data_IF_418319313080
#
_entry.id   IF_418319313080
#
_cell.length_a   1.000
_cell.length_b   1.000
_cell.length_c   1.000
_cell.angle_alpha   90.00
_cell.angle_beta   90.00
_cell.angle_gamma   90.00
#
_symmetry.space_group_name_H-M   'P 1'
#
loop_
_entity.id
_entity.type
_entity.pdbx_description
1 polymer ?
#
# COMPACT_ATOMS: atom_id res chain seq x y z
N UNK A 1 0.04 -6.18 -16.60
CA UNK A 1 0.67 -7.64 -16.90
C UNK A 1 0.98 -7.85 -18.41
N UNK A 2 2.10 -8.62 -17.92
CA UNK A 2 2.51 -9.01 -18.96
C UNK A 2 2.07 -9.94 -20.11
N UNK A 3 1.61 -9.65 -21.64
CA UNK A 3 1.09 -10.27 -22.52
C UNK A 3 1.40 -12.01 -22.45
N UNK A 4 0.54 -12.79 -22.53
CA UNK A 4 1.11 -14.56 -22.38
C UNK A 4 0.72 -15.29 -20.96
N UNK A 5 1.11 -14.22 -19.69
CA UNK A 5 1.15 -14.46 -18.43
C UNK A 5 0.26 -15.41 -18.04
N UNK A 6 -1.17 -14.91 -18.02
CA UNK A 6 -2.51 -15.45 -17.22
C UNK A 6 -2.99 -17.13 -18.16
N UNK A 7 -2.73 -17.21 -19.39
CA UNK A 7 -2.55 -18.75 -20.07
C UNK A 7 -1.54 -19.77 -19.40
N UNK A 8 -0.70 -19.60 -18.90
CA UNK A 8 1.00 -19.99 -18.57
C UNK A 8 -0.11 -21.45 -17.35
N UNK A 9 0.26 -22.71 -17.34
CA UNK A 9 -0.45 -23.37 -16.21
C UNK A 9 0.66 -23.85 -14.98
N UNK A 10 1.44 -22.83 -15.18
CA UNK A 10 2.59 -23.03 -14.06
C UNK A 10 2.85 -21.59 -13.58
N UNK A 11 2.06 -20.76 -13.62
CA UNK A 11 1.69 -19.57 -12.60
C UNK A 11 0.33 -19.38 -11.99
N UNK A 12 0.75 -18.83 -10.77
CA UNK A 12 -0.34 -17.97 -9.91
C UNK A 12 -0.66 -16.57 -9.95
N UNK A 13 -1.10 -16.24 -10.23
CA UNK A 13 -1.77 -14.34 -10.58
C UNK A 13 -2.44 -14.59 -9.02
N UNK A 14 -2.24 -13.44 -8.52
CA UNK A 14 -3.12 -12.25 -7.54
C UNK A 14 -3.36 -11.08 -7.64
N UNK A 15 -4.46 -10.34 -7.65
CA UNK A 15 -4.80 -8.78 -7.51
C UNK A 15 -4.46 -8.40 -6.50
N UNK A 16 -3.28 -8.37 -6.57
CA UNK A 16 -2.15 -7.29 -5.66
C UNK A 16 -2.82 -7.53 -4.21
N UNK A 17 -3.09 -8.78 -3.86
CA UNK A 17 -3.78 -9.05 -2.50
C UNK A 17 -2.94 -9.34 -1.65
N UNK A 18 -1.09 -9.59 -1.72
CA UNK A 18 -0.40 -9.42 -0.67
C UNK A 18 -0.84 -8.77 1.03
N UNK A 19 -0.88 -7.69 0.58
CA UNK A 19 -1.53 -6.88 2.25
C UNK A 19 -3.17 -6.38 3.14
N UNK A 20 -3.80 -7.30 1.95
CA UNK A 20 -5.24 -7.45 2.18
C UNK A 20 -5.79 -8.18 3.20
N UNK A 21 -4.93 -8.49 4.49
CA UNK A 21 -5.49 -9.17 5.75
C UNK A 21 -5.82 -7.69 6.45
N UNK A 22 -6.90 -7.98 7.32
CA UNK A 22 -7.56 -6.99 8.37
C UNK A 22 -6.91 -5.92 9.19
N UNK A 23 -5.34 -7.06 9.15
CA UNK A 23 -4.54 -6.67 10.86
C UNK A 23 -3.58 -5.42 9.67
N UNK A 24 -2.94 -5.65 8.64
CA UNK A 24 -2.21 -5.27 7.58
C UNK A 24 -3.35 -3.50 7.19
N UNK A 25 -4.53 -3.56 7.11
CA UNK A 25 -5.01 -2.91 6.32
C UNK A 25 -5.32 -2.06 7.00
N UNK A 26 -5.49 -2.99 8.66
CA UNK A 26 -6.02 -1.29 9.65
C UNK A 26 -4.80 -0.93 10.37
N UNK A 27 -3.46 -1.12 10.35
CA UNK A 27 -2.62 -0.62 10.36
C UNK A 27 -2.11 0.47 9.26
N UNK A 28 -2.45 0.03 8.32
CA UNK A 28 -1.99 1.02 7.28
C UNK A 28 -2.74 2.14 7.10
N UNK A 29 -3.99 2.14 7.07
CA UNK A 29 -5.05 2.85 7.46
C UNK A 29 -4.76 3.90 8.84
N UNK A 30 -4.79 3.42 10.12
CA UNK A 30 -3.74 4.36 11.44
C UNK A 30 -2.69 4.94 10.89
N UNK A 31 -1.73 4.37 9.86
CA UNK A 31 -0.62 5.36 9.02
C UNK A 31 -0.92 6.33 8.74
N UNK A 32 -1.51 6.13 7.91
CA UNK A 32 -2.81 7.31 6.74
C UNK A 32 -2.99 8.21 7.96
N UNK A 33 -3.56 8.02 8.55
CA UNK A 33 -4.72 8.99 9.42
C UNK A 33 -3.47 10.12 10.33
N UNK A 34 -2.55 9.33 11.19
CA UNK A 34 -1.77 9.75 11.87
C UNK A 34 -0.82 10.78 10.60
N UNK A 35 -0.45 10.38 9.51
CA UNK A 35 0.16 11.54 8.29
C UNK A 35 -0.73 12.70 8.12
N UNK A 36 -2.14 12.72 7.91
CA UNK A 36 -2.48 13.02 7.92
C UNK A 36 -2.53 14.42 9.30
N UNK A 37 -3.09 13.47 10.47
CA UNK A 37 -2.94 14.86 11.17
C UNK A 37 -2.04 15.35 11.60
N UNK A 38 -0.46 15.18 11.65
CA UNK A 38 0.99 15.65 11.38
C UNK A 38 0.75 17.08 10.78
N UNK A 39 0.45 16.85 9.42
CA UNK A 39 0.57 17.98 8.74
C UNK A 39 -0.51 18.85 9.03
N UNK A 40 -1.72 18.14 9.53
CA UNK A 40 -2.93 19.71 9.53
C UNK A 40 -2.04 20.15 10.93
N UNK A 41 -1.33 20.06 11.83
CA UNK A 41 -0.72 20.01 12.78
C UNK A 41 0.59 21.28 12.22
N UNK A 42 0.87 20.96 11.45
CA UNK A 42 1.60 21.74 10.73
C UNK A 42 3.44 21.46 11.06
N UNK A 43 3.53 19.75 11.07
CA UNK A 43 4.29 19.21 11.45
C UNK A 43 4.36 18.48 9.71
N UNK A 44 5.82 17.65 9.68
CA UNK A 44 5.94 16.77 8.72
C UNK A 44 5.42 15.29 9.12
N UNK A 45 4.85 14.91 7.54
CA UNK A 45 4.25 13.54 7.77
C UNK A 45 5.30 12.28 8.10
N UNK A 46 4.65 11.78 8.94
CA UNK A 46 5.62 10.65 9.63
C UNK A 46 5.96 9.81 8.34
N UNK A 47 5.87 9.94 6.91
CA UNK A 47 6.17 8.98 5.85
C UNK A 47 6.36 10.13 4.68
N UNK A 48 6.92 10.85 4.52
CA UNK A 48 6.96 11.80 3.51
C UNK A 48 7.03 11.24 2.15
N UNK A 49 6.14 10.95 1.22
CA UNK A 49 7.41 10.20 -0.03
C UNK A 49 8.65 11.63 -0.70
N UNK A 50 9.55 11.16 -0.68
CA UNK A 50 10.97 11.54 -1.18
C UNK A 50 10.40 12.41 -2.60
N UNK A 51 10.88 13.47 -3.12
CA UNK A 51 10.76 14.30 -4.10
C UNK A 51 12.05 13.92 -4.68
N UNK A 52 12.01 13.24 -5.99
CA UNK A 52 12.60 12.38 -6.92
C UNK A 52 13.75 14.04 -7.21
#
# INVERSE_FOLDING_TARGET
MAPGLAELSNTALTPHTASATEETRTAMSELAAKNIIEVLEGREALTPVKSN
#
